data_IF_941800840863
#
_entry.id   IF_941800840863
#
_cell.length_a   1.000
_cell.length_b   1.000
_cell.length_c   1.000
_cell.angle_alpha   90.00
_cell.angle_beta   90.00
_cell.angle_gamma   90.00
#
_symmetry.space_group_name_H-M   'P 1'
#
loop_
_entity.id
_entity.type
_entity.pdbx_description
1 polymer ?
#
# COMPACT_ATOMS: atom_id res chain seq x y z
N UNK A 1 13.01 13.66 3.37
CA UNK A 1 12.05 12.30 2.89
C UNK A 1 11.08 12.02 3.90
N UNK A 2 10.07 11.57 2.82
CA UNK A 2 8.76 11.71 3.57
C UNK A 2 8.81 10.02 4.06
N UNK A 3 8.45 9.34 4.87
CA UNK A 3 8.04 8.66 6.06
C UNK A 3 6.95 7.53 5.17
N UNK A 4 7.43 5.98 5.18
CA UNK A 4 5.88 5.65 4.48
C UNK A 4 4.64 5.65 5.08
N UNK A 5 4.48 6.01 6.74
CA UNK A 5 3.07 6.51 6.88
C UNK A 5 2.20 8.00 6.68
N UNK A 6 3.55 8.83 6.42
CA UNK A 6 3.66 10.09 5.92
C UNK A 6 3.17 9.84 4.48
N UNK A 7 3.41 9.31 3.57
CA UNK A 7 3.27 9.28 2.35
C UNK A 7 2.05 8.86 2.21
N UNK A 8 1.28 7.40 2.97
CA UNK A 8 0.37 6.74 3.38
C UNK A 8 -1.13 8.08 3.19
N UNK A 9 -0.88 8.45 4.80
CA UNK A 9 -1.34 9.39 4.30
C UNK A 9 -1.83 11.03 3.50
N UNK A 10 -0.75 11.21 2.88
CA UNK A 10 -1.00 12.21 1.91
C UNK A 10 -1.74 11.33 0.43
N UNK A 11 -1.69 10.51 0.68
CA UNK A 11 -2.64 9.66 -0.67
C UNK A 11 -4.02 9.55 -0.11
N UNK A 12 -4.21 8.89 1.56
CA UNK A 12 -5.09 8.80 2.07
C UNK A 12 -5.92 10.20 1.46
N UNK A 13 -5.48 11.22 2.03
CA UNK A 13 -6.39 12.47 1.88
C UNK A 13 -6.32 13.18 0.69
N UNK A 14 -5.81 12.54 -0.12
CA UNK A 14 -5.99 13.01 -1.80
C UNK A 14 -7.60 12.75 -2.52
N UNK A 15 -7.93 11.65 -1.61
CA UNK A 15 -9.54 11.39 -2.23
C UNK A 15 -10.52 12.28 -1.79
N UNK A 16 -9.91 13.25 -1.46
CA UNK A 16 -10.99 14.27 -0.38
C UNK A 16 -10.50 15.35 -1.78
N UNK A 17 -11.99 16.20 -1.84
CA UNK A 17 -11.64 17.42 -2.84
C UNK A 17 -11.81 18.73 -1.88
N UNK A 18 -11.54 19.67 -2.08
CA UNK A 18 -11.16 21.20 -1.47
C UNK A 18 -12.51 21.47 -1.15
N UNK A 19 -13.80 20.94 -1.30
CA UNK A 19 -15.08 21.24 -1.05
C UNK A 19 -15.55 20.89 0.22
N UNK A 20 -14.64 19.62 0.74
CA UNK A 20 -15.12 18.89 2.51
C UNK A 20 -13.92 19.99 3.40
N UNK A 21 -13.17 20.80 2.73
CA UNK A 21 -12.51 21.94 3.74
C UNK A 21 -12.75 23.07 4.76
N UNK A 22 -14.50 23.26 4.06
CA UNK A 22 -14.99 24.15 4.91
C UNK A 22 -16.33 23.27 5.51
N UNK A 23 -16.63 22.77 4.78
CA UNK A 23 -17.65 21.90 4.98
C UNK A 23 -18.21 21.91 6.85
N UNK A 24 -19.26 22.07 7.14
CA UNK A 24 -19.92 22.00 8.67
C UNK A 24 -19.39 20.47 9.16
N UNK A 25 -20.01 19.91 8.51
CA UNK A 25 -20.00 17.89 8.56
C UNK A 25 -18.65 17.43 7.18
N UNK A 26 -18.20 17.36 8.05
CA UNK A 26 -16.87 16.67 7.78
C UNK A 26 -16.84 14.96 7.88
N UNK A 27 -16.51 14.07 6.68
CA UNK A 27 -16.19 12.61 6.68
C UNK A 27 -15.37 11.88 7.84
N UNK A 28 -15.99 10.66 8.43
CA UNK A 28 -15.37 10.10 9.43
C UNK A 28 -13.83 10.26 8.69
N UNK A 29 -13.59 9.44 7.82
CA UNK A 29 -12.17 9.30 6.76
C UNK A 29 -11.58 10.44 7.12
N UNK A 30 -11.52 11.63 7.37
CA UNK A 30 -10.93 12.52 7.87
C UNK A 30 -10.12 12.95 8.83
N UNK A 31 -11.10 12.36 10.06
CA UNK A 31 -10.98 12.44 11.48
C UNK A 31 -9.22 11.64 11.38
N UNK A 32 -9.12 11.50 13.41
CA UNK A 32 -8.02 11.05 13.36
C UNK A 32 -8.10 9.31 13.65
N UNK A 33 -9.65 9.05 14.21
CA UNK A 33 -9.97 7.56 14.20
C UNK A 33 -10.07 7.13 12.97
N UNK A 34 -10.60 7.44 11.82
CA UNK A 34 -11.11 7.40 10.57
C UNK A 34 -10.07 6.91 9.67
N UNK A 35 -8.78 7.86 9.82
CA UNK A 35 -7.08 7.76 9.44
C UNK A 35 -6.62 6.13 9.66
N UNK A 36 -6.79 6.42 11.02
CA UNK A 36 -5.95 5.07 11.79
C UNK A 36 -6.52 4.14 11.18
N UNK A 37 -7.65 3.80 11.09
CA UNK A 37 -8.37 2.66 10.55
C UNK A 37 -8.30 2.07 8.98
N UNK A 38 -8.26 3.31 8.69
CA UNK A 38 -7.74 3.35 6.96
C UNK A 38 -6.51 3.12 7.05
N UNK A 39 -5.21 3.15 7.05
CA UNK A 39 -3.86 2.61 7.55
C UNK A 39 -3.91 1.63 8.05
N UNK A 40 -4.61 0.69 9.20
CA UNK A 40 -4.88 -0.55 9.70
C UNK A 40 -3.49 0.36 10.91
N UNK A 41 -3.55 1.27 11.60
CA UNK A 41 -2.60 1.40 12.56
C UNK A 41 -3.52 2.12 13.57
N UNK A 42 -2.54 1.60 14.75
CA UNK A 42 -3.30 2.52 16.55
C UNK A 42 -3.13 4.08 15.72
N UNK A 43 -4.14 4.63 16.22
CA UNK A 43 -4.86 5.89 16.56
C UNK A 43 -3.44 7.37 16.96
N UNK A 44 -2.18 6.00 17.96
CA UNK A 44 -1.01 6.60 18.60
C UNK A 44 0.23 7.02 17.32
N UNK A 45 -0.03 6.14 16.61
CA UNK A 45 0.84 5.48 15.95
C UNK A 45 1.15 7.12 14.62
N UNK A 46 -0.35 7.56 14.06
CA UNK A 46 -0.36 8.32 13.14
C UNK A 46 0.13 9.80 14.14
N UNK A 47 0.21 10.07 15.11
CA UNK A 47 0.24 11.37 15.94
C UNK A 47 1.36 11.95 15.21
N UNK A 48 2.45 11.63 15.29
CA UNK A 48 3.53 11.89 15.31
C UNK A 48 4.20 12.02 13.26
N UNK A 49 3.57 11.55 12.40
CA UNK A 49 3.77 11.60 11.26
C UNK A 49 2.73 12.69 10.92
N UNK A 50 1.31 12.83 11.33
CA UNK A 50 0.56 14.38 11.45
C UNK A 50 1.41 15.20 11.90
N UNK A 51 1.83 15.59 12.60
CA UNK A 51 2.48 16.70 13.33
C UNK A 51 3.56 17.20 12.14
N UNK A 52 4.64 16.11 11.68
CA UNK A 52 5.78 16.48 10.98
C UNK A 52 5.25 16.72 9.34
N UNK A 53 3.95 16.19 9.22
CA UNK A 53 3.37 16.31 7.60
C UNK A 53 2.61 17.88 7.92
N UNK A 54 2.00 18.46 9.33
CA UNK A 54 1.70 19.45 9.20
C UNK A 54 2.89 20.85 9.26
N UNK A 55 3.91 20.27 10.34
CA UNK A 55 4.87 21.04 10.49
C UNK A 55 5.34 21.53 8.71
N UNK A 56 5.57 20.44 8.12
CA UNK A 56 5.99 20.61 6.52
C UNK A 56 4.96 21.77 5.76
N UNK A 57 3.84 21.81 6.34
CA UNK A 57 2.91 22.91 5.39
C UNK A 57 2.32 21.62 4.53
N UNK A 58 2.05 20.48 4.57
CA UNK A 58 1.31 19.39 3.10
C UNK A 58 0.15 19.32 4.27
N UNK A 59 -0.18 19.59 5.60
CA UNK A 59 -1.53 18.93 5.78
C UNK A 59 -1.46 20.24 6.74
N UNK A 60 -3.50 20.35 6.49
CA UNK A 60 -4.05 21.55 7.78
C UNK A 60 -4.79 20.81 8.40
N UNK A 61 -5.08 21.12 9.93
CA UNK A 61 -5.93 20.41 10.86
C UNK A 61 -7.35 21.61 11.11
N UNK A 62 -8.42 21.29 11.97
CA UNK A 62 -9.29 21.99 12.05
C UNK A 62 -10.35 21.30 13.13
N UNK A 63 -10.90 21.67 13.92
CA UNK A 63 -12.14 21.42 14.75
C UNK A 63 -13.59 21.33 13.83
N UNK A 64 -14.08 20.10 13.67
CA UNK A 64 -15.63 20.06 12.78
C UNK A 64 -16.42 19.05 13.47
N UNK A 65 -17.39 19.13 13.03
CA UNK A 65 -18.31 18.12 13.38
C UNK A 65 -18.03 16.81 12.47
N UNK A 66 -18.23 15.06 12.77
CA UNK A 66 -17.85 14.22 11.98
C UNK A 66 -18.84 13.48 12.14
N UNK A 67 -19.54 13.23 10.80
CA UNK A 67 -20.92 11.98 10.13
C UNK A 67 -20.70 10.72 11.27
N UNK A 68 -21.38 10.70 12.23
CA UNK A 68 -21.21 9.58 13.16
C UNK A 68 -20.54 9.76 14.31
N UNK A 69 -19.47 10.89 14.28
CA UNK A 69 -18.95 10.96 15.08
C UNK A 69 -19.30 11.36 16.87
N UNK A 70 -20.55 11.16 16.86
CA UNK A 70 -21.19 11.98 18.08
C UNK A 70 -21.15 13.68 17.98
N UNK A 71 -22.00 13.86 19.24
CA UNK A 71 -22.09 15.36 19.16
C UNK A 71 -20.75 16.67 19.82
N UNK A 72 -19.61 15.75 19.99
CA UNK A 72 -18.05 16.21 20.09
C UNK A 72 -17.92 16.50 18.72
N UNK A 73 -16.88 17.86 18.44
CA UNK A 73 -16.37 18.20 17.35
C UNK A 73 -15.24 17.10 17.51
N UNK A 74 -14.26 17.03 16.48
CA UNK A 74 -13.11 16.26 16.24
C UNK A 74 -11.80 17.00 15.26
N UNK A 75 -10.37 16.59 15.60
CA UNK A 75 -9.70 16.66 14.96
C UNK A 75 -9.94 16.31 13.65
N UNK A 76 -10.01 17.17 12.72
CA UNK A 76 -9.86 16.48 10.62
C UNK A 76 -9.07 17.05 10.00
N UNK A 77 -8.16 16.80 9.26
CA UNK A 77 -7.03 16.24 8.67
C UNK A 77 -7.51 16.67 7.02
N UNK A 78 -6.73 17.79 6.30
CA UNK A 78 -6.94 18.29 5.06
C UNK A 78 -5.16 18.21 4.39
N UNK A 79 -5.43 18.59 3.27
CA UNK A 79 -4.45 18.42 2.51
C UNK A 79 -3.83 20.21 2.16
N UNK A 80 -3.21 20.37 2.52
CA UNK A 80 -3.20 21.78 1.68
C UNK A 80 -2.91 21.79 0.26
N UNK A 81 -2.63 22.87 -0.62
CA UNK A 81 -2.35 23.43 -1.79
C UNK A 81 -0.84 22.71 -2.27
N UNK A 82 0.38 22.42 -1.38
CA UNK A 82 1.50 22.06 -1.51
C UNK A 82 1.40 20.25 -1.19
N UNK A 83 0.28 20.24 -0.16
CA UNK A 83 -0.12 19.12 0.18
C UNK A 83 -0.47 18.38 -1.12
N UNK A 84 -1.75 18.52 -2.12
CA UNK A 84 -2.07 18.31 -2.69
C UNK A 84 -0.91 18.08 -4.29
N UNK A 85 -0.55 18.83 -4.56
CA UNK A 85 0.84 18.69 -5.39
C UNK A 85 1.93 17.63 -4.90
N UNK A 86 1.96 17.40 -4.07
CA UNK A 86 3.11 16.66 -3.03
C UNK A 86 2.58 15.28 -3.18
N UNK A 87 1.33 14.67 -3.18
CA UNK A 87 0.35 13.83 -3.31
C UNK A 87 0.04 13.22 -4.90
N UNK A 88 0.12 14.44 -5.66
CA UNK A 88 0.08 13.97 -7.40
C UNK A 88 1.17 13.04 -7.63
N UNK A 89 2.08 14.14 -7.54
CA UNK A 89 3.77 13.60 -7.87
C UNK A 89 3.89 11.99 -7.14
N UNK A 90 3.37 11.89 -5.81
CA UNK A 90 3.51 10.59 -5.29
C UNK A 90 2.77 9.57 -6.29
N UNK A 91 1.48 9.69 -6.65
CA UNK A 91 0.15 8.96 -7.29
C UNK A 91 1.18 9.06 -8.58
N UNK A 92 1.89 9.47 -8.82
CA UNK A 92 2.62 9.55 -10.66
C UNK A 92 3.90 8.47 -9.97
N UNK A 93 4.80 8.86 -9.19
CA UNK A 93 5.74 8.27 -8.44
C UNK A 93 5.20 6.60 -8.43
N UNK A 94 4.08 5.90 -8.02
CA UNK A 94 3.69 4.90 -7.60
C UNK A 94 2.73 3.86 -9.54
N UNK A 95 2.81 4.66 -10.47
CA UNK A 95 2.48 4.00 -11.57
C UNK A 95 3.98 3.67 -11.86
N UNK A 96 4.49 2.82 -11.78
CA UNK A 96 5.86 2.15 -12.67
C UNK A 96 4.88 2.20 -14.27
N UNK A 97 5.68 2.86 -15.01
CA UNK A 97 5.60 2.93 -16.43
C UNK A 97 4.22 1.42 -16.42
N UNK A 98 3.71 1.29 -17.52
CA UNK A 98 2.78 0.43 -17.86
C UNK A 98 3.67 0.04 -18.85
N UNK A 99 4.89 -0.99 -18.63
CA UNK A 99 5.73 -1.83 -19.41
C UNK A 99 4.36 -2.99 -19.75
N UNK A 100 4.55 -3.44 -20.88
CA UNK A 100 4.20 -4.78 -21.65
C UNK A 100 4.79 -6.09 -20.35
N UNK A 101 5.35 -5.59 -19.64
CA UNK A 101 6.03 -6.68 -18.32
C UNK A 101 4.04 -7.85 -18.01
N UNK A 102 4.55 -9.05 -18.33
CA UNK A 102 3.45 -9.82 -17.48
C UNK A 102 3.66 -10.38 -16.22
N UNK A 103 4.22 -9.02 -15.43
CA UNK A 103 4.15 -8.79 -13.94
C UNK A 103 3.05 -8.01 -14.03
N UNK A 104 2.30 -8.14 -12.86
CA UNK A 104 1.84 -7.06 -11.77
C UNK A 104 1.29 -6.94 -10.44
N UNK A 105 1.64 -5.62 -10.01
CA UNK A 105 2.23 -5.55 -8.14
C UNK A 105 3.72 -5.66 -7.73
N UNK A 106 3.43 -5.70 -6.42
CA UNK A 106 4.99 -5.42 -6.01
C UNK A 106 6.09 -6.38 -6.36
N UNK A 107 5.88 -6.84 -7.34
CA UNK A 107 7.47 -7.77 -7.31
C UNK A 107 8.83 -7.74 -6.71
N UNK A 108 9.35 -8.42 -5.85
CA UNK A 108 10.82 -8.17 -5.35
C UNK A 108 11.36 -8.44 -6.72
N UNK A 109 12.53 -7.80 -6.15
CA UNK A 109 13.72 -7.72 -7.34
C UNK A 109 13.78 -9.30 -7.75
N UNK A 110 14.41 -9.56 -8.53
CA UNK A 110 14.68 -11.04 -9.04
C UNK A 110 16.59 -10.94 -7.87
N UNK A 111 16.65 -12.23 -7.65
CA UNK A 111 18.01 -12.81 -6.94
C UNK A 111 17.45 -14.16 -7.46
N UNK A 112 19.20 -13.94 -8.04
CA UNK A 112 19.78 -15.26 -8.06
C UNK A 112 19.95 -16.51 -7.28
N UNK A 113 19.16 -17.76 -7.31
CA UNK A 113 19.10 -18.45 -6.40
C UNK A 113 20.28 -19.85 -6.79
N UNK A 114 21.07 -20.66 -6.30
CA UNK A 114 21.81 -21.76 -7.01
C UNK A 114 21.85 -22.86 -6.06
N UNK A 115 21.59 -24.19 -6.80
CA UNK A 115 21.41 -25.26 -6.75
C UNK A 115 20.00 -25.30 -6.33
N UNK A 116 19.01 -24.89 -6.35
CA UNK A 116 17.66 -25.09 -6.40
C UNK A 116 17.12 -25.58 -7.51
N UNK A 117 17.85 -26.00 -8.54
CA UNK A 117 16.84 -26.10 -9.60
C UNK A 117 15.75 -27.52 -9.36
N UNK A 118 16.04 -28.58 -8.99
CA UNK A 118 15.18 -29.61 -9.00
C UNK A 118 14.33 -29.07 -8.02
N UNK A 119 13.94 -28.20 -7.00
CA UNK A 119 13.13 -27.57 -6.29
C UNK A 119 12.13 -26.61 -7.16
N UNK A 120 12.90 -26.05 -7.94
CA UNK A 120 12.31 -24.98 -9.28
C UNK A 120 11.35 -25.83 -10.24
N UNK A 121 11.73 -27.02 -10.68
CA UNK A 121 11.38 -27.88 -11.81
C UNK A 121 10.05 -28.61 -10.69
N UNK A 122 10.06 -28.90 -10.26
CA UNK A 122 9.12 -29.60 -9.12
C UNK A 122 8.20 -28.51 -9.02
N UNK A 123 8.46 -27.48 -8.25
CA UNK A 123 7.31 -26.21 -7.90
C UNK A 123 6.34 -26.05 -9.51
N UNK A 124 7.41 -25.55 -10.66
CA UNK A 124 6.80 -25.23 -12.31
C UNK A 124 5.77 -26.50 -12.95
N UNK A 125 6.60 -27.57 -12.54
CA UNK A 125 5.32 -28.89 -12.53
C UNK A 125 4.22 -28.76 -12.07
N UNK A 126 3.84 -28.74 -10.86
CA UNK A 126 3.07 -28.49 -9.91
C UNK A 126 1.94 -27.24 -10.23
N UNK A 127 2.51 -25.87 -10.44
CA UNK A 127 1.96 -24.87 -10.80
C UNK A 127 0.97 -25.31 -12.30
N UNK A 128 2.11 -25.46 -13.06
CA UNK A 128 1.59 -25.82 -14.67
C UNK A 128 0.32 -26.73 -14.60
N UNK A 129 0.52 -27.88 -13.84
CA UNK A 129 -1.10 -28.76 -13.11
C UNK A 129 -2.15 -28.23 -12.62
N UNK A 130 -2.19 -26.81 -12.58
CA UNK A 130 -3.10 -26.26 -11.62
C UNK A 130 -3.07 -26.08 -10.35
N UNK A 131 -1.81 -26.53 -9.59
CA UNK A 131 -1.83 -27.30 -8.44
C UNK A 131 -1.80 -25.50 -7.88
N UNK A 132 -2.19 -25.30 -6.13
CA UNK A 132 -1.61 -24.00 -5.28
C UNK A 132 -0.86 -24.82 -4.46
N UNK A 133 0.28 -24.48 -4.13
CA UNK A 133 1.24 -24.54 -3.50
C UNK A 133 1.88 -23.69 -2.41
N UNK A 134 2.07 -23.96 -1.18
CA UNK A 134 2.56 -23.36 -0.10
C UNK A 134 3.90 -23.42 0.21
N UNK A 135 4.84 -22.55 0.30
CA UNK A 135 6.21 -22.52 0.71
C UNK A 135 6.38 -22.43 2.18
N UNK A 136 6.74 -23.74 3.05
CA UNK A 136 7.13 -23.21 4.23
C UNK A 136 8.60 -23.26 4.89
N UNK A 137 8.98 -22.65 6.01
CA UNK A 137 10.18 -23.22 6.42
C UNK A 137 10.89 -21.91 7.31
N UNK A 138 12.10 -21.76 7.44
CA UNK A 138 12.35 -20.85 8.45
C UNK A 138 13.09 -19.18 7.60
N UNK A 139 12.26 -17.93 8.21
CA UNK A 139 12.74 -16.81 8.11
C UNK A 139 14.28 -17.01 7.57
N UNK A 140 14.51 -16.18 6.27
CA UNK A 140 15.49 -16.08 5.66
C UNK A 140 16.33 -16.85 5.02
N UNK A 141 15.48 -17.95 4.70
CA UNK A 141 16.07 -19.31 3.75
C UNK A 141 15.73 -19.48 2.27
N UNK A 142 14.97 -17.86 1.86
CA UNK A 142 14.91 -17.96 0.47
C UNK A 142 14.08 -18.18 -0.45
N UNK A 143 12.50 -18.05 0.40
CA UNK A 143 11.40 -18.40 0.20
C UNK A 143 10.95 -17.81 -0.81
N UNK A 144 10.82 -16.18 -0.74
CA UNK A 144 10.66 -15.29 -1.26
C UNK A 144 11.60 -14.90 -3.01
N UNK A 145 12.94 -15.27 -2.87
CA UNK A 145 13.84 -15.58 -3.95
C UNK A 145 13.50 -16.51 -4.55
N UNK A 146 12.78 -18.06 -3.79
CA UNK A 146 12.72 -19.31 -4.88
C UNK A 146 11.58 -18.85 -5.21
N UNK A 147 10.06 -18.27 -4.83
CA UNK A 147 8.86 -17.99 -5.23
C UNK A 147 9.15 -16.71 -6.23
N UNK A 148 10.14 -15.84 -6.35
CA UNK A 148 10.30 -14.69 -7.62
C UNK A 148 11.13 -15.43 -8.88
N UNK A 149 11.75 -16.50 -8.32
CA UNK A 149 12.12 -17.41 -9.44
C UNK A 149 11.39 -18.00 -10.40
N UNK A 150 10.70 -18.27 -10.07
CA UNK A 150 9.67 -19.23 -10.51
C UNK A 150 8.84 -18.34 -11.13
N UNK A 151 8.61 -17.03 -10.55
CA UNK A 151 7.45 -16.10 -11.51
C UNK A 151 8.44 -15.73 -12.29
N UNK A 152 9.49 -16.00 -12.47
CA UNK A 152 10.57 -15.76 -14.12
C UNK A 152 10.17 -16.64 -14.63
N UNK A 153 10.17 -17.82 -14.51
CA UNK A 153 10.70 -19.04 -15.55
C UNK A 153 8.76 -18.83 -16.21
N UNK A 154 7.65 -18.35 -15.35
CA UNK A 154 6.31 -18.35 -15.51
C UNK A 154 6.41 -17.05 -16.95
N UNK A 155 7.02 -16.18 -16.44
CA UNK A 155 6.56 -14.70 -17.17
C UNK A 155 7.33 -15.02 -18.57
N UNK A 156 8.64 -16.06 -18.66
CA UNK A 156 9.29 -16.70 -19.96
C UNK A 156 8.33 -17.33 -20.69
N UNK A 157 7.65 -18.37 -19.90
CA UNK A 157 6.25 -18.60 -20.85
C UNK A 157 5.31 -18.24 -21.31
N UNK A 158 5.04 -17.00 -21.01
CA UNK A 158 4.01 -15.99 -21.55
C UNK A 158 2.92 -16.15 -20.42
N UNK A 159 2.82 -16.27 -19.12
CA UNK A 159 1.99 -16.61 -18.12
C UNK A 159 1.82 -14.94 -17.43
N UNK A 160 1.01 -14.36 -17.25
CA UNK A 160 0.56 -13.01 -16.67
C UNK A 160 0.91 -13.60 -15.33
N UNK A 161 1.53 -12.96 -14.13
CA UNK A 161 2.23 -12.69 -13.05
C UNK A 161 1.43 -12.16 -12.09
N UNK A 162 0.31 -12.09 -11.14
CA UNK A 162 -0.10 -11.26 -10.25
C UNK A 162 0.89 -11.68 -8.74
N UNK A 163 1.39 -10.37 -8.53
CA UNK A 163 2.13 -10.77 -7.37
C UNK A 163 1.65 -9.75 -6.08
N UNK A 164 1.37 -10.01 -5.20
CA UNK A 164 0.91 -9.79 -3.64
C UNK A 164 1.90 -9.89 -2.49
N UNK A 165 2.51 -8.64 -1.68
CA UNK A 165 3.09 -8.75 -0.47
C UNK A 165 2.21 -8.45 0.69
N UNK A 166 1.63 -9.41 0.96
CA UNK A 166 0.82 -9.61 2.51
C UNK A 166 2.11 -9.70 3.92
N UNK A 167 1.24 -8.23 4.49
CA UNK A 167 1.75 -8.30 6.12
C UNK A 167 0.37 -8.76 7.08
N UNK A 168 0.66 -8.39 8.32
CA UNK A 168 -0.17 -9.09 9.21
C UNK A 168 -1.78 -8.35 9.03
N UNK A 169 -1.62 -7.13 8.41
CA UNK A 169 -2.36 -6.18 8.27
C UNK A 169 -3.22 -5.58 6.96
N UNK A 170 -3.06 -6.79 6.30
CA UNK A 170 -3.17 -6.67 4.79
C UNK A 170 -4.65 -7.18 4.52
N UNK A 171 -5.78 -6.55 4.06
CA UNK A 171 -6.93 -7.11 4.26
C UNK A 171 -6.95 -7.41 2.42
N UNK A 172 -8.19 -8.20 2.02
CA UNK A 172 -8.83 -8.44 0.65
C UNK A 172 -9.22 -6.87 -0.64
N UNK A 173 -8.96 -5.98 0.34
CA UNK A 173 -8.75 -4.76 -0.65
C UNK A 173 -7.82 -4.46 -0.87
N UNK A 174 -6.43 -4.34 0.13
CA UNK A 174 -5.54 -4.04 -0.24
C UNK A 174 -4.39 -5.16 -0.98
N UNK A 175 -4.67 -6.05 -1.06
CA UNK A 175 -4.44 -7.45 -2.24
C UNK A 175 -5.19 -6.68 -3.84
N UNK A 176 -6.24 -6.85 -3.91
CA UNK A 176 -6.78 -6.47 -5.23
C UNK A 176 -6.22 -4.74 -5.37
N UNK A 177 -6.09 -3.93 -5.01
CA UNK A 177 -5.27 -2.91 -5.12
C UNK A 177 -3.62 -3.03 -5.96
N UNK A 178 -3.01 -4.10 -5.41
CA UNK A 178 -2.15 -4.79 -5.81
C UNK A 178 -1.80 -5.17 -7.14
N UNK A 179 -3.33 -5.74 -7.75
CA UNK A 179 -2.89 -6.63 -8.83
C UNK A 179 -3.86 -5.95 -10.55
#
# INVERSE_FOLDING_TARGET
>A
MLSETQRRLLLRLADFGVEVESAWDAPRALSLPGLAEHLGLVRSAIHNPLKELESSGLISTRSAHVIGGGPRRRTVVHLTDTGRQRAELLSEEQIPEKSESLAVGPIPNHIQIQGRDDELESLLTKILAGENLQLIGLPGIGKTSLSRSLAELLMERGFKIRWATCNSDTDAFAIGSMW
#
